data_IF_362174749555
#
_entry.id   IF_362174749555
#
_cell.length_a   1.000
_cell.length_b   1.000
_cell.length_c   1.000
_cell.angle_alpha   90.00
_cell.angle_beta   90.00
_cell.angle_gamma   90.00
#
_symmetry.space_group_name_H-M   'P 1'
#
loop_
_entity.id
_entity.type
_entity.pdbx_description
1 polymer ?
2 polymer ?
3 water ?
#
# COMPACT_ATOMS: atom_id res chain seq x y z
N UNK A 14 -2.30 -6.37 15.79
CA UNK A 14 -1.36 -7.30 15.15
C UNK A 14 -2.09 -8.44 14.42
N UNK A 15 -1.82 -8.59 13.13
CA UNK A 15 -2.52 -9.55 12.28
C UNK A 15 -1.76 -9.91 10.99
N UNK A 16 -2.00 -11.12 10.48
CA UNK A 16 -1.35 -11.55 9.24
C UNK A 16 -2.35 -11.86 8.13
N UNK A 17 -1.94 -11.59 6.89
CA UNK A 17 -2.81 -11.69 5.72
C UNK A 17 -2.00 -12.21 4.54
N UNK A 18 -2.63 -13.01 3.69
CA UNK A 18 -1.96 -13.45 2.45
C UNK A 18 -2.32 -12.52 1.31
N UNK A 19 -1.30 -11.97 0.65
CA UNK A 19 -1.51 -10.96 -0.37
C UNK A 19 -0.66 -11.27 -1.61
N UNK A 20 -0.88 -10.50 -2.66
CA UNK A 20 0.00 -10.58 -3.83
C UNK A 20 0.69 -9.26 -3.99
N UNK A 21 1.84 -9.27 -4.67
CA UNK A 21 2.67 -8.08 -4.80
C UNK A 21 2.61 -7.55 -6.24
N UNK A 22 2.13 -6.32 -6.40
CA UNK A 22 2.02 -5.74 -7.74
C UNK A 22 3.38 -5.20 -8.15
N UNK A 23 3.97 -4.35 -7.31
CA UNK A 23 5.29 -3.82 -7.60
C UNK A 23 5.58 -2.54 -6.86
N UNK A 24 6.68 -1.90 -7.21
CA UNK A 24 7.09 -0.69 -6.52
C UNK A 24 7.61 0.36 -7.49
N UNK A 25 7.42 1.62 -7.14
CA UNK A 25 8.11 2.74 -7.79
C UNK A 25 9.01 3.37 -6.73
N UNK A 26 10.32 3.23 -6.90
CA UNK A 26 11.25 3.58 -5.82
C UNK A 26 12.07 4.83 -6.07
N UNK A 27 12.52 5.42 -4.97
CA UNK A 27 13.52 6.51 -5.00
C UNK A 27 13.03 7.72 -5.79
N UNK A 28 11.76 8.08 -5.62
CA UNK A 28 11.24 9.32 -6.15
C UNK A 28 11.70 10.48 -5.27
N UNK A 29 11.97 11.64 -5.88
CA UNK A 29 12.37 12.81 -5.09
C UNK A 29 11.20 13.74 -4.74
N UNK A 30 11.50 15.03 -4.64
CA UNK A 30 10.57 16.05 -4.12
C UNK A 30 10.32 15.85 -2.63
N UNK A 36 2.15 14.39 -4.15
CA UNK A 36 1.15 13.33 -4.01
C UNK A 36 0.35 13.51 -2.72
N UNK A 37 0.04 14.76 -2.40
CA UNK A 37 -0.71 15.08 -1.20
C UNK A 37 -2.21 14.97 -1.46
N UNK A 38 -2.78 13.85 -1.04
CA UNK A 38 -4.19 13.57 -1.27
C UNK A 38 -4.31 12.12 -1.68
N UNK A 39 -5.27 11.40 -1.07
CA UNK A 39 -5.40 9.98 -1.41
C UNK A 39 -5.81 9.81 -2.88
N UNK A 40 -6.57 10.76 -3.42
CA UNK A 40 -6.99 10.67 -4.82
C UNK A 40 -5.81 10.82 -5.79
N UNK A 41 -4.91 11.73 -5.43
CA UNK A 41 -3.67 11.95 -6.20
C UNK A 41 -2.80 10.70 -6.27
N UNK A 42 -2.68 9.98 -5.16
CA UNK A 42 -1.89 8.76 -5.15
C UNK A 42 -2.49 7.70 -6.08
N UNK A 43 -3.81 7.49 -5.99
CA UNK A 43 -4.48 6.55 -6.89
C UNK A 43 -4.22 6.92 -8.35
N UNK A 44 -4.37 8.19 -8.68
CA UNK A 44 -4.15 8.63 -10.04
C UNK A 44 -2.70 8.43 -10.47
N UNK A 45 -1.78 8.71 -9.56
CA UNK A 45 -0.37 8.53 -9.86
C UNK A 45 -0.08 7.08 -10.23
N UNK A 46 -0.62 6.15 -9.46
CA UNK A 46 -0.39 4.74 -9.72
C UNK A 46 -1.10 4.24 -10.99
N UNK A 47 -2.31 4.74 -11.24
CA UNK A 47 -3.01 4.40 -12.50
C UNK A 47 -2.12 4.75 -13.69
N UNK A 48 -1.54 5.95 -13.66
CA UNK A 48 -0.74 6.44 -14.78
C UNK A 48 0.57 5.66 -14.86
N UNK A 49 1.13 5.33 -13.70
CA UNK A 49 2.34 4.50 -13.64
C UNK A 49 2.12 3.13 -14.27
N UNK A 50 0.94 2.56 -14.05
CA UNK A 50 0.60 1.29 -14.70
C UNK A 50 0.50 1.45 -16.22
N UNK A 51 -0.13 2.54 -16.66
CA UNK A 51 -0.25 2.86 -18.07
C UNK A 51 1.13 2.99 -18.70
N UNK A 52 2.06 3.56 -17.94
CA UNK A 52 3.41 3.88 -18.44
C UNK A 52 4.40 2.73 -18.26
N UNK A 53 3.93 1.59 -17.77
CA UNK A 53 4.76 0.41 -17.64
C UNK A 53 5.69 0.38 -16.44
N UNK A 54 5.47 1.25 -15.47
CA UNK A 54 6.32 1.25 -14.29
C UNK A 54 5.90 0.17 -13.31
N UNK A 55 4.63 -0.22 -13.41
CA UNK A 55 4.05 -1.23 -12.55
C UNK A 55 3.09 -2.07 -13.37
N UNK A 56 2.97 -3.37 -13.06
CA UNK A 56 1.95 -4.17 -13.75
C UNK A 56 0.55 -3.73 -13.34
N UNK A 57 -0.45 -4.06 -14.16
CA UNK A 57 -1.85 -3.87 -13.80
C UNK A 57 -2.32 -4.99 -12.89
N UNK A 58 -1.86 -6.21 -13.19
CA UNK A 58 -2.23 -7.41 -12.45
C UNK A 58 -0.98 -8.03 -11.87
N UNK A 59 -1.00 -8.39 -10.57
CA UNK A 59 0.23 -8.93 -9.97
C UNK A 59 0.45 -10.39 -10.37
N UNK A 60 1.68 -10.88 -10.22
CA UNK A 60 1.86 -12.32 -10.33
C UNK A 60 1.03 -13.02 -9.25
N UNK A 61 0.68 -14.28 -9.48
CA UNK A 61 -0.19 -15.00 -8.56
C UNK A 61 0.48 -15.39 -7.24
N UNK A 62 1.82 -15.36 -7.19
CA UNK A 62 2.56 -15.77 -6.00
C UNK A 62 2.09 -15.01 -4.75
N UNK A 63 1.73 -15.76 -3.71
CA UNK A 63 1.25 -15.11 -2.49
C UNK A 63 2.35 -14.90 -1.47
N UNK A 64 2.25 -13.80 -0.74
CA UNK A 64 3.18 -13.46 0.31
C UNK A 64 2.39 -13.27 1.60
N UNK A 65 3.08 -13.33 2.73
CA UNK A 65 2.43 -13.07 3.98
C UNK A 65 2.69 -11.63 4.40
N UNK A 66 1.61 -10.86 4.57
CA UNK A 66 1.77 -9.52 5.10
C UNK A 66 1.38 -9.45 6.59
N UNK A 67 2.34 -9.06 7.43
CA UNK A 67 2.06 -8.88 8.84
C UNK A 67 1.92 -7.40 9.15
N UNK A 68 0.91 -7.04 9.92
CA UNK A 68 0.70 -5.64 10.29
C UNK A 68 0.68 -5.54 11.80
N UNK A 69 1.35 -4.54 12.36
CA UNK A 69 1.47 -4.38 13.80
C UNK A 69 1.91 -2.94 14.12
N UNK A 70 2.23 -2.68 15.38
CA UNK A 70 2.69 -1.36 15.80
C UNK A 70 4.06 -1.00 15.24
N UNK A 71 4.82 -2.01 14.85
CA UNK A 71 6.15 -1.82 14.31
C UNK A 71 6.07 -1.40 12.82
N UNK A 72 4.92 -1.68 12.19
CA UNK A 72 4.72 -1.39 10.78
C UNK A 72 4.20 -2.59 10.02
N UNK A 73 4.60 -2.71 8.76
CA UNK A 73 4.14 -3.78 7.89
C UNK A 73 5.34 -4.59 7.42
N UNK A 74 5.21 -5.91 7.48
CA UNK A 74 6.27 -6.78 7.01
C UNK A 74 5.73 -7.71 5.95
N UNK A 75 6.47 -7.90 4.86
CA UNK A 75 6.02 -8.83 3.82
C UNK A 75 7.04 -9.95 3.63
N UNK A 76 6.59 -11.19 3.77
CA UNK A 76 7.49 -12.35 3.77
C UNK A 76 7.02 -13.38 2.74
N UNK A 77 7.91 -14.26 2.32
CA UNK A 77 7.48 -15.38 1.48
C UNK A 77 6.51 -16.27 2.23
N UNK A 78 5.71 -17.04 1.48
CA UNK A 78 4.63 -17.80 2.08
C UNK A 78 5.10 -18.96 2.97
N UNK A 79 6.41 -19.23 2.97
CA UNK A 79 6.97 -20.23 3.88
C UNK A 79 7.68 -19.57 5.06
N UNK A 80 7.61 -18.24 5.10
CA UNK A 80 8.16 -17.43 6.19
C UNK A 80 9.69 -17.45 6.26
N UNK A 81 10.31 -18.16 5.33
CA UNK A 81 11.75 -18.30 5.33
C UNK A 81 12.47 -17.00 4.99
N UNK A 82 11.83 -16.17 4.17
CA UNK A 82 12.47 -14.95 3.71
C UNK A 82 11.57 -13.74 3.86
N UNK A 83 12.14 -12.66 4.40
CA UNK A 83 11.45 -11.38 4.43
C UNK A 83 11.75 -10.64 3.14
N UNK A 84 10.71 -10.12 2.51
CA UNK A 84 10.84 -9.38 1.26
C UNK A 84 10.94 -7.88 1.56
N UNK A 85 9.95 -7.36 2.28
CA UNK A 85 9.90 -5.93 2.57
C UNK A 85 9.68 -5.71 4.05
N UNK A 86 10.35 -4.70 4.60
CA UNK A 86 10.02 -4.21 5.92
C UNK A 86 9.70 -2.72 5.82
N UNK A 87 8.41 -2.41 6.00
CA UNK A 87 7.93 -1.03 6.00
C UNK A 87 7.68 -0.56 7.44
N UNK A 88 8.65 0.12 8.02
CA UNK A 88 8.52 0.48 9.41
C UNK A 88 7.53 1.62 9.58
N UNK A 89 6.86 1.63 10.72
CA UNK A 89 5.85 2.64 11.01
C UNK A 89 6.44 4.05 10.88
N UNK A 90 7.67 4.23 11.37
CA UNK A 90 8.36 5.52 11.31
C UNK A 90 8.37 6.13 9.91
N UNK A 91 8.44 5.26 8.90
CA UNK A 91 8.71 5.65 7.52
C UNK A 91 7.49 5.59 6.60
N UNK A 92 6.36 5.13 7.13
CA UNK A 92 5.13 5.07 6.36
C UNK A 92 4.47 6.45 6.36
N UNK A 93 4.21 6.99 5.17
CA UNK A 93 3.59 8.30 5.07
C UNK A 93 2.08 8.16 4.99
N UNK A 94 1.63 7.27 4.12
CA UNK A 94 0.21 7.01 3.98
C UNK A 94 -0.03 5.72 3.23
N UNK A 95 -1.20 5.13 3.45
CA UNK A 95 -1.59 3.93 2.73
C UNK A 95 -3.01 4.12 2.24
N UNK A 96 -3.24 3.88 0.95
CA UNK A 96 -4.56 4.04 0.37
C UNK A 96 -5.07 2.70 -0.14
N UNK A 97 -6.30 2.41 0.24
CA UNK A 97 -6.99 1.21 -0.20
C UNK A 97 -8.03 1.58 -1.25
N UNK A 98 -7.99 0.88 -2.39
CA UNK A 98 -8.91 1.22 -3.47
C UNK A 98 -9.14 0.05 -4.43
N UNK A 99 -10.27 0.08 -5.12
CA UNK A 99 -10.65 -0.87 -6.14
C UNK A 99 -9.76 -0.59 -7.35
N UNK A 100 -9.16 -1.64 -7.93
CA UNK A 100 -8.25 -1.40 -9.05
C UNK A 100 -8.93 -0.83 -10.29
N UNK A 101 -10.24 -0.98 -10.39
CA UNK A 101 -10.99 -0.45 -11.50
C UNK A 101 -10.90 -1.26 -12.79
N UNK A 102 -10.35 -2.47 -12.70
CA UNK A 102 -10.12 -3.30 -13.87
C UNK A 102 -11.27 -4.24 -14.19
N UNK A 103 -12.29 -4.28 -13.33
CA UNK A 103 -13.53 -4.96 -13.66
C UNK A 103 -13.82 -6.20 -12.84
N UNK A 104 -12.85 -6.60 -12.01
CA UNK A 104 -12.98 -7.80 -11.21
C UNK A 104 -13.10 -7.47 -9.72
N UNK A 105 -13.16 -6.18 -9.39
CA UNK A 105 -13.35 -5.75 -8.03
C UNK A 105 -12.18 -5.98 -7.09
N UNK A 106 -11.01 -6.31 -7.63
CA UNK A 106 -9.84 -6.56 -6.79
C UNK A 106 -9.44 -5.31 -6.00
N UNK A 107 -8.98 -5.53 -4.76
CA UNK A 107 -8.66 -4.43 -3.85
C UNK A 107 -7.15 -4.25 -3.74
N UNK A 108 -6.71 -3.01 -3.91
CA UNK A 108 -5.28 -2.69 -3.85
C UNK A 108 -4.96 -1.92 -2.58
N UNK A 109 -3.71 -2.05 -2.11
CA UNK A 109 -3.16 -1.22 -1.06
C UNK A 109 -1.92 -0.55 -1.66
N UNK A 110 -1.92 0.77 -1.69
CA UNK A 110 -0.77 1.53 -2.14
C UNK A 110 -0.15 2.20 -0.93
N UNK A 111 1.10 1.85 -0.67
CA UNK A 111 1.82 2.38 0.48
C UNK A 111 2.85 3.39 0.00
N UNK A 112 2.77 4.60 0.54
CA UNK A 112 3.81 5.60 0.29
C UNK A 112 4.76 5.64 1.51
N UNK A 113 6.06 5.49 1.26
CA UNK A 113 7.04 5.47 2.35
C UNK A 113 8.18 6.43 2.03
N UNK A 114 8.99 6.71 3.05
CA UNK A 114 10.15 7.58 2.86
C UNK A 114 11.38 6.93 3.49
N UNK A 115 12.52 7.61 3.44
CA UNK A 115 13.75 7.05 4.01
C UNK A 115 14.10 7.75 5.32
N UNK A 116 15.20 7.31 5.94
CA UNK A 116 15.57 7.82 7.27
C UNK A 116 15.68 9.34 7.35
N UNK A 117 16.09 9.99 6.25
CA UNK A 117 16.26 11.43 6.26
C UNK A 117 15.07 12.16 5.64
N UNK A 118 14.08 11.39 5.21
CA UNK A 118 12.88 11.98 4.59
C UNK A 118 13.27 12.81 3.35
N UNK A 119 14.10 12.22 2.49
CA UNK A 119 14.58 12.91 1.27
C UNK A 119 14.04 12.26 -0.01
N UNK A 120 13.70 10.98 0.07
CA UNK A 120 13.18 10.23 -1.07
C UNK A 120 11.90 9.53 -0.65
N UNK A 121 11.07 9.19 -1.63
CA UNK A 121 9.81 8.50 -1.39
C UNK A 121 9.76 7.26 -2.28
N UNK A 122 9.05 6.23 -1.83
CA UNK A 122 8.79 5.04 -2.66
C UNK A 122 7.32 4.65 -2.52
N UNK A 123 6.78 4.07 -3.58
CA UNK A 123 5.40 3.58 -3.58
C UNK A 123 5.44 2.07 -3.72
N UNK A 124 4.68 1.38 -2.87
CA UNK A 124 4.63 -0.08 -2.88
C UNK A 124 3.18 -0.48 -3.04
N UNK A 125 2.89 -1.36 -3.99
CA UNK A 125 1.50 -1.69 -4.26
C UNK A 125 1.24 -3.19 -4.11
N UNK A 126 0.21 -3.52 -3.34
CA UNK A 126 -0.15 -4.89 -3.06
C UNK A 126 -1.60 -5.12 -3.45
N UNK A 127 -1.94 -6.37 -3.72
CA UNK A 127 -3.33 -6.72 -3.99
C UNK A 127 -3.83 -7.72 -2.95
N UNK A 128 -4.94 -7.39 -2.30
CA UNK A 128 -5.51 -8.26 -1.27
C UNK A 128 -6.48 -9.28 -1.85
N UNK A 129 -6.74 -10.36 -1.09
CA UNK A 129 -7.67 -11.41 -1.47
C UNK A 129 -9.13 -10.93 -1.52
N UNK A 130 -9.44 -9.93 -0.71
CA UNK A 130 -10.81 -9.44 -0.60
C UNK A 130 -10.78 -8.04 -0.02
N UNK A 131 -11.87 -7.32 -0.19
CA UNK A 131 -11.98 -5.97 0.35
C UNK A 131 -11.99 -6.01 1.88
N UNK A 132 -12.68 -6.99 2.46
CA UNK A 132 -12.71 -7.16 3.92
C UNK A 132 -11.28 -7.20 4.45
N UNK A 133 -10.41 -7.95 3.78
CA UNK A 133 -9.02 -8.04 4.26
C UNK A 133 -8.24 -6.75 4.08
N UNK A 134 -8.41 -6.10 2.94
CA UNK A 134 -7.78 -4.81 2.72
C UNK A 134 -8.16 -3.82 3.81
N UNK A 135 -9.45 -3.77 4.16
CA UNK A 135 -9.93 -2.87 5.20
C UNK A 135 -9.39 -3.25 6.57
N UNK A 136 -9.27 -4.56 6.81
CA UNK A 136 -8.74 -5.05 8.08
C UNK A 136 -7.30 -4.60 8.25
N UNK A 137 -6.54 -4.68 7.16
CA UNK A 137 -5.16 -4.24 7.17
C UNK A 137 -5.06 -2.74 7.49
N UNK A 138 -5.89 -1.95 6.82
CA UNK A 138 -5.92 -0.51 7.09
C UNK A 138 -6.29 -0.19 8.55
N UNK A 139 -7.20 -0.96 9.13
CA UNK A 139 -7.64 -0.72 10.50
C UNK A 139 -6.51 -0.95 11.50
N UNK A 140 -5.73 -2.02 11.30
CA UNK A 140 -4.60 -2.29 12.19
C UNK A 140 -3.56 -1.17 12.08
N UNK A 141 -3.30 -0.74 10.85
CA UNK A 141 -2.34 0.34 10.64
C UNK A 141 -2.82 1.64 11.29
N UNK A 142 -4.09 1.96 11.15
CA UNK A 142 -4.63 3.18 11.74
C UNK A 142 -4.57 3.15 13.26
N UNK A 143 -4.85 1.98 13.83
CA UNK A 143 -4.76 1.78 15.28
C UNK A 143 -3.31 1.94 15.72
N UNK A 144 -2.39 1.44 14.90
CA UNK A 144 -0.96 1.57 15.16
C UNK A 144 -0.52 3.03 15.29
N UNK A 145 -0.93 3.87 14.35
CA UNK A 145 -0.67 5.31 14.46
C UNK A 145 -1.32 5.93 15.70
N UNK A 146 -2.54 5.49 16.02
CA UNK A 146 -3.28 6.00 17.17
C UNK A 146 -2.53 5.85 18.49
N UNK A 147 -1.82 4.74 18.62
CA UNK A 147 -1.14 4.39 19.86
C UNK A 147 0.15 5.22 20.01
N UNK A 148 0.53 5.91 18.95
CA UNK A 148 1.67 6.82 19.00
C UNK A 148 1.23 8.21 19.46
N UNK B 14 -10.85 4.99 -19.49
CA UNK B 14 -10.43 3.66 -19.08
C UNK B 14 -11.18 3.21 -17.83
N UNK B 15 -10.48 3.25 -16.70
CA UNK B 15 -11.01 2.85 -15.42
C UNK B 15 -11.81 3.99 -14.83
N UNK B 16 -12.74 3.68 -13.91
CA UNK B 16 -13.49 4.72 -13.20
C UNK B 16 -12.56 5.68 -12.46
N UNK B 17 -13.10 6.84 -12.07
CA UNK B 17 -12.31 7.85 -11.37
C UNK B 17 -11.84 7.34 -10.00
N UNK B 18 -10.74 7.91 -9.49
CA UNK B 18 -10.28 7.54 -8.15
C UNK B 18 -11.39 7.71 -7.10
N UNK B 19 -12.23 8.74 -7.25
CA UNK B 19 -13.28 8.99 -6.25
C UNK B 19 -14.22 7.79 -6.13
N UNK B 20 -14.55 7.19 -7.27
CA UNK B 20 -15.45 6.04 -7.30
C UNK B 20 -14.84 4.75 -6.78
N UNK B 21 -13.51 4.73 -6.64
CA UNK B 21 -12.77 3.51 -6.32
C UNK B 21 -12.17 3.49 -4.89
N UNK B 22 -11.98 4.67 -4.31
CA UNK B 22 -11.32 4.75 -3.02
C UNK B 22 -12.17 4.18 -1.90
N UNK B 23 -11.53 3.43 -1.01
CA UNK B 23 -12.22 2.80 0.12
C UNK B 23 -11.85 3.48 1.42
N UNK B 24 -10.55 3.65 1.63
CA UNK B 24 -10.09 4.31 2.83
C UNK B 24 -8.64 4.73 2.65
N UNK B 25 -8.20 5.66 3.47
CA UNK B 25 -6.76 5.90 3.54
C UNK B 25 -6.33 6.15 4.97
N UNK B 26 -5.07 5.86 5.23
CA UNK B 26 -4.53 5.94 6.57
C UNK B 26 -3.32 6.83 6.46
N UNK B 27 -3.23 7.83 7.33
CA UNK B 27 -2.18 8.82 7.25
C UNK B 27 -1.36 8.80 8.54
N UNK B 28 -0.04 8.83 8.38
CA UNK B 28 0.85 8.98 9.52
C UNK B 28 0.88 10.43 9.94
N UNK B 29 0.37 10.74 11.13
CA UNK B 29 0.30 12.15 11.55
C UNK B 29 1.68 12.82 11.66
N UNK B 30 2.75 12.03 11.74
CA UNK B 30 4.10 12.59 11.82
C UNK B 30 4.49 13.39 10.57
N UNK B 31 3.89 13.07 9.43
CA UNK B 31 4.20 13.77 8.19
C UNK B 31 3.04 14.60 7.68
N UNK B 32 1.98 14.73 8.48
CA UNK B 32 0.78 15.45 8.05
C UNK B 32 0.86 16.95 8.34
#
# INVERSE_FOLDING_TARGET
>A
GSSSGQSNNNSDTCAEFRIKYVGAIEKLKLSEGKGLEGPLDLINYIDVAQQDGKLPFVPPEEEFIMGVSKYGIKVSTSDQYDVLHRHALYLIIRMVCYDDGLGAGKSLLALKTTDASNEEYSLWVYQCNSLEQAQAICKVLSTAFDSVLTSEKP
>B
GPLGSQSHFIPALFRPSPLERIKTNVINPAYATE
#
